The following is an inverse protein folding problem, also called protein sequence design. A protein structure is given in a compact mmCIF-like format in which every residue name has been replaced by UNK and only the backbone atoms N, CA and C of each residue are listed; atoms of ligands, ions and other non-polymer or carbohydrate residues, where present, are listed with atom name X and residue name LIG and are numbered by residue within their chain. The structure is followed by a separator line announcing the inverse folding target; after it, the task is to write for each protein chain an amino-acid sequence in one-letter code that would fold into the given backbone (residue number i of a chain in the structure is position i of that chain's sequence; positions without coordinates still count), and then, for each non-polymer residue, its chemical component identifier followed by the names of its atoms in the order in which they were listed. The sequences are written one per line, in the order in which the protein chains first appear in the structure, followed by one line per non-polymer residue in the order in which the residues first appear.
data_IF_587118381608
#
_entry.id   IF_587118381608
#
_cell.length_a   1.000
_cell.length_b   1.000
_cell.length_c   1.000
_cell.angle_alpha   90.00
_cell.angle_beta   90.00
_cell.angle_gamma   90.00
#
_symmetry.space_group_name_H-M   'P 1'
#
loop_
_entity.id
_entity.type
_entity.pdbx_description
1 polymer ?
#
# COMPACT_ATOMS: atom_id res chain seq x y z
N UNK A 1 12.64 1.01 -17.13
CA UNK A 1 11.04 1.82 -17.04
C UNK A 1 11.28 2.69 -15.84
N UNK A 2 11.13 3.84 -16.15
CA UNK A 2 10.92 5.15 -14.89
C UNK A 2 10.31 4.89 -14.01
N UNK A 3 10.00 5.59 -12.84
CA UNK A 3 8.51 5.95 -11.54
C UNK A 3 7.64 6.31 -12.48
N UNK A 4 8.08 7.66 -13.22
CA UNK A 4 6.86 8.32 -13.85
C UNK A 4 6.12 7.32 -14.90
N UNK A 5 6.82 6.55 -15.01
CA UNK A 5 6.49 5.56 -16.28
C UNK A 5 5.54 4.26 -15.97
N UNK A 6 6.45 3.80 -15.01
CA UNK A 6 5.26 3.09 -14.21
C UNK A 6 3.81 3.43 -13.61
N UNK A 7 4.01 4.30 -13.20
CA UNK A 7 2.73 5.17 -12.53
C UNK A 7 2.00 5.18 -13.33
N UNK A 8 2.21 5.86 -14.44
CA UNK A 8 1.02 6.26 -15.79
C UNK A 8 0.47 4.78 -16.25
N UNK A 9 1.20 3.70 -16.36
CA UNK A 9 1.23 2.80 -17.06
C UNK A 9 0.06 1.55 -15.75
N UNK A 10 -0.13 2.40 -14.74
CA UNK A 10 -0.62 1.54 -13.84
C UNK A 10 -2.26 2.05 -13.54
N UNK A 11 -3.27 0.70 -13.73
CA UNK A 11 -4.65 1.35 -13.82
C UNK A 11 -5.23 2.10 -12.60
N UNK A 12 -4.39 1.66 -11.59
CA UNK A 12 -4.87 1.99 -9.98
C UNK A 12 -4.88 3.50 -9.90
N UNK A 13 -3.75 4.22 -10.86
CA UNK A 13 -3.37 5.48 -10.90
C UNK A 13 -4.02 6.10 -12.57
N UNK A 14 -4.74 5.25 -12.85
CA UNK A 14 -5.33 5.95 -14.36
C UNK A 14 -5.80 7.63 -13.94
N UNK A 15 -6.17 7.85 -13.05
CA UNK A 15 -6.57 9.32 -13.15
C UNK A 15 -5.40 10.68 -13.00
N UNK A 16 -4.51 9.88 -12.82
CA UNK A 16 -3.06 11.07 -12.80
C UNK A 16 -2.92 11.29 -13.78
N UNK A 17 -2.47 12.35 -14.29
CA UNK A 17 -1.81 13.24 -15.35
C UNK A 17 -0.47 13.05 -15.82
N UNK A 18 0.91 13.54 -16.46
CA UNK A 18 2.09 13.29 -16.47
C UNK A 18 2.70 14.38 -15.51
N UNK A 19 1.97 15.73 -15.27
CA UNK A 19 2.12 16.35 -14.43
C UNK A 19 2.11 15.84 -13.05
N UNK A 20 1.23 14.86 -12.52
CA UNK A 20 1.29 14.39 -11.42
C UNK A 20 2.18 13.33 -11.53
N UNK A 21 2.41 12.50 -11.85
CA UNK A 21 3.12 11.23 -11.79
C UNK A 21 4.83 12.09 -11.86
N UNK A 22 5.03 13.01 -12.77
CA UNK A 22 6.09 13.84 -12.26
C UNK A 22 6.65 14.05 -10.76
N UNK A 23 5.43 15.17 -10.37
CA UNK A 23 5.73 14.84 -8.59
C UNK A 23 5.91 13.96 -8.20
N UNK A 24 4.44 13.08 -8.44
CA UNK A 24 5.10 11.68 -7.13
C UNK A 24 6.06 11.50 -7.35
N UNK A 25 6.98 11.08 -8.93
CA UNK A 25 8.59 10.17 -8.65
C UNK A 25 9.44 11.28 -8.15
N UNK A 26 9.41 12.32 -8.09
CA UNK A 26 10.28 13.10 -7.08
C UNK A 26 10.18 12.74 -5.65
N UNK A 27 9.27 11.97 -4.90
CA UNK A 27 8.91 11.86 -3.61
C UNK A 27 8.98 10.26 -3.51
N UNK A 28 8.82 9.44 -4.50
CA UNK A 28 9.07 7.99 -4.42
C UNK A 28 10.66 7.72 -4.17
N UNK A 29 10.86 6.35 -3.19
CA UNK A 29 12.11 5.92 -3.75
C UNK A 29 11.80 4.70 -4.00
N UNK A 30 12.74 4.08 -4.56
CA UNK A 30 12.74 2.50 -5.28
C UNK A 30 13.34 1.78 -3.88
N UNK A 31 12.86 0.49 -3.34
CA UNK A 31 13.23 -0.17 -2.25
C UNK A 31 13.32 -1.53 -2.80
N UNK A 32 13.93 -2.76 -2.64
CA UNK A 32 14.26 -4.14 -2.84
C UNK A 32 14.28 -5.20 -2.11
N UNK A 33 13.33 -6.04 -2.20
CA UNK A 33 13.43 -7.25 -0.65
C UNK A 33 13.03 -8.51 -1.01
N UNK A 34 14.39 -8.90 -0.65
CA UNK A 34 14.51 -10.52 -0.98
C UNK A 34 13.42 -11.03 -0.75
N UNK A 35 13.27 -12.59 -1.36
CA UNK A 35 11.87 -13.62 -0.75
C UNK A 35 12.09 -13.76 0.40
N UNK A 36 10.64 -14.13 1.73
CA UNK A 36 10.91 -13.97 2.75
C UNK A 36 11.20 -13.00 3.65
N UNK A 37 11.65 -11.64 3.36
CA UNK A 37 12.41 -10.59 3.98
C UNK A 37 11.28 -10.39 4.49
N UNK A 38 11.17 -9.26 6.08
CA UNK A 38 10.27 -8.53 6.90
C UNK A 38 9.94 -7.15 5.85
N UNK A 39 9.20 -6.91 5.26
CA UNK A 39 8.92 -5.21 5.15
C UNK A 39 8.77 -4.71 6.38
N UNK A 40 7.92 -4.77 7.09
CA UNK A 40 7.71 -3.73 8.12
C UNK A 40 6.64 -5.29 9.18
N UNK A 41 7.21 -5.10 10.58
CA UNK A 41 6.88 -6.04 11.70
C UNK A 41 5.21 -5.30 12.05
N UNK A 42 4.89 -6.13 12.81
CA UNK A 42 3.32 -6.02 12.76
C UNK A 42 3.94 -4.99 14.35
N UNK A 43 2.69 -3.77 14.56
CA UNK A 43 3.22 -3.02 15.45
C UNK A 43 4.28 -2.01 15.44
N UNK A 44 4.98 -1.74 13.85
CA UNK A 44 5.81 -1.54 13.69
C UNK A 44 5.95 -0.09 13.19
N UNK A 45 6.56 1.11 13.33
CA UNK A 45 6.28 2.32 12.84
C UNK A 45 5.34 2.75 11.43
N UNK A 46 4.23 3.34 11.66
CA UNK A 46 3.60 3.34 10.22
C UNK A 46 4.21 5.42 9.86
N UNK A 47 5.21 5.07 8.88
CA UNK A 47 5.84 6.00 8.14
C UNK A 47 5.89 6.11 6.41
N UNK A 48 5.74 4.98 6.32
CA UNK A 48 5.45 4.78 4.32
C UNK A 48 4.41 4.39 4.19
N UNK A 49 4.26 4.20 2.97
CA UNK A 49 2.92 3.83 2.16
C UNK A 49 4.04 2.99 0.89
N UNK A 50 3.65 1.75 0.15
CA UNK A 50 4.25 1.00 -0.72
C UNK A 50 3.52 1.14 -2.02
N UNK A 51 4.15 0.54 -3.24
CA UNK A 51 3.38 0.78 -4.45
C UNK A 51 4.33 -0.81 -4.64
N UNK A 52 3.76 -1.72 -5.35
CA UNK A 52 4.65 -3.07 -5.48
C UNK A 52 4.52 -2.83 -7.22
N UNK A 53 6.34 -2.33 -7.61
CA UNK A 53 6.64 -2.70 -8.69
C UNK A 53 6.62 -4.12 -9.98
N UNK A 54 6.62 -5.01 -8.95
CA UNK A 54 7.63 -6.32 -8.84
C UNK A 54 7.61 -7.20 -8.07
N UNK A 55 7.16 -8.37 -7.88
CA UNK A 55 7.14 -9.34 -7.13
C UNK A 55 5.71 -9.69 -6.40
N UNK A 56 5.75 -10.20 -4.72
CA UNK A 56 4.30 -9.69 -4.10
C UNK A 56 4.60 -9.78 -2.91
N UNK A 57 3.13 -9.51 -2.31
CA UNK A 57 3.83 -9.16 -0.87
C UNK A 57 2.64 -10.11 0.03
N UNK A 58 3.31 -10.29 0.77
CA UNK A 58 2.00 -11.06 2.26
C UNK A 58 1.66 -10.36 3.34
N UNK A 59 0.75 -9.86 3.82
CA UNK A 59 0.42 -9.14 4.52
C UNK A 59 -0.30 -10.51 5.36
N UNK A 60 0.61 -10.33 7.30
CA UNK A 60 0.36 -11.38 7.96
C UNK A 60 0.13 -11.19 9.32
N UNK A 61 -0.64 -11.58 9.90
CA UNK A 61 -1.09 -11.58 11.67
C UNK A 61 -0.98 -12.70 12.37
N UNK A 62 0.22 -12.44 14.07
CA UNK A 62 -0.22 -13.37 14.25
C UNK A 62 -1.30 -13.81 15.32
N UNK A 63 -1.67 -15.03 15.54
CA UNK A 63 -2.90 -15.27 16.28
C UNK A 63 -2.45 -16.29 16.97
N UNK A 64 -1.97 -16.06 18.02
CA UNK A 64 -1.80 -17.44 19.03
C UNK A 64 -0.81 -17.92 18.90
N UNK A 65 0.66 -17.01 18.57
CA UNK A 65 1.76 -17.26 18.19
C UNK A 65 2.04 -17.61 16.67
N UNK A 66 0.62 -18.09 15.99
CA UNK A 66 0.87 -18.67 14.44
C UNK A 66 0.42 -17.47 13.77
N UNK A 67 1.44 -17.75 12.70
CA UNK A 67 1.42 -16.40 11.64
C UNK A 67 0.44 -16.88 10.39
N UNK A 68 -0.28 -16.05 10.38
CA UNK A 68 -1.65 -16.24 9.34
C UNK A 68 -1.27 -15.05 7.91
N UNK A 69 -1.66 -15.54 7.15
CA UNK A 69 -1.55 -14.60 5.70
C UNK A 69 -2.90 -14.08 5.49
N UNK A 70 -3.07 -12.88 5.66
CA UNK A 70 -4.30 -11.95 5.53
C UNK A 70 -4.80 -11.23 4.31
N UNK A 71 -3.77 -11.42 3.60
CA UNK A 71 -3.68 -10.74 2.26
C UNK A 71 -2.89 -11.28 1.43
N UNK A 72 -2.27 -10.87 0.02
CA UNK A 72 -1.44 -11.12 -1.07
C UNK A 72 -1.43 -10.26 -1.66
N UNK A 73 -0.43 -9.09 -1.84
CA UNK A 73 -0.45 -7.19 -2.71
C UNK A 73 0.31 -8.00 -3.62
N UNK A 74 -0.08 -8.14 -4.94
CA UNK A 74 0.37 -8.27 -6.42
C UNK A 74 1.16 -6.44 -7.00
N UNK A 75 1.58 -6.80 -8.11
CA UNK A 75 2.24 -5.58 -8.95
C UNK A 75 1.22 -4.64 -9.10
N UNK A 76 1.24 -3.36 -8.88
CA UNK A 76 0.63 -1.92 -8.96
C UNK A 76 -0.58 -1.79 -8.06
N UNK A 77 -0.64 -2.95 -7.12
CA UNK A 77 -1.23 -2.45 -5.76
C UNK A 77 -0.81 -2.13 -4.70
N UNK A 78 -1.15 -1.36 -3.31
CA UNK A 78 -0.63 -0.93 -3.26
C UNK A 78 -1.01 -1.14 -1.43
N UNK A 79 0.01 -1.58 -0.55
CA UNK A 79 -0.10 -1.48 0.88
C UNK A 79 0.70 -0.47 2.16
N UNK A 80 0.26 -0.66 3.36
CA UNK A 80 0.83 0.52 4.06
C UNK A 80 0.36 1.75 4.24
N UNK A 81 -0.73 2.06 3.17
CA UNK A 81 -1.59 3.31 3.40
C UNK A 81 -1.86 4.05 4.28
N UNK A 82 -2.27 3.22 5.15
CA UNK A 82 -2.86 3.64 6.53
C UNK A 82 -1.83 4.56 7.22
N UNK A 83 -0.44 4.30 6.91
CA UNK A 83 0.33 5.00 7.99
C UNK A 83 0.70 6.45 7.10
N UNK A 84 -0.22 6.83 6.07
CA UNK A 84 0.05 8.28 5.57
C UNK A 84 -1.48 8.92 5.81
N UNK A 85 -2.22 8.07 6.62
CA UNK A 85 -3.43 8.95 6.87
C UNK A 85 -3.50 8.92 8.58
N UNK A 86 -3.10 8.43 9.56
CA UNK A 86 -3.50 8.46 10.82
C UNK A 86 -1.79 8.39 11.03
N UNK A 87 -0.85 7.79 10.43
CA UNK A 87 0.21 7.66 11.58
C UNK A 87 0.34 6.93 13.02
N UNK A 88 -0.50 5.71 12.80
CA UNK A 88 -1.08 4.50 13.66
C UNK A 88 0.05 3.69 13.41
N UNK A 89 0.68 2.66 14.54
CA UNK A 89 1.61 1.48 14.07
C UNK A 89 0.89 0.54 13.62
N UNK A 90 1.77 -0.31 12.67
CA UNK A 90 1.07 -1.13 11.92
C UNK A 90 0.30 -2.53 12.56
N UNK A 91 -1.16 -2.28 11.59
CA UNK A 91 -2.25 -3.50 12.41
C UNK A 91 -1.70 -4.85 11.93
N UNK A 92 -0.84 -5.30 11.08
CA UNK A 92 -0.38 -6.48 10.68
C UNK A 92 1.01 -6.04 10.11
N UNK A 93 2.12 -7.74 9.90
CA UNK A 93 3.30 -7.01 9.00
C UNK A 93 3.43 -7.63 7.85
N UNK A 94 3.92 -7.13 6.74
CA UNK A 94 4.54 -7.36 5.52
C UNK A 94 5.89 -8.05 5.06
N UNK A 95 5.34 -8.94 4.28
CA UNK A 95 6.27 -10.18 4.25
C UNK A 95 6.90 -10.08 2.45
N UNK A 96 8.10 -10.39 2.15
CA UNK A 96 8.14 -10.38 0.93
C UNK A 96 8.14 -11.52 0.24
N UNK A 97 6.41 -11.79 -0.91
CA UNK A 97 6.70 -13.33 -1.04
C UNK A 97 7.23 -13.84 -2.02
N UNK A 98 8.00 -13.13 -2.92
CA UNK A 98 9.02 -13.44 -3.82
C UNK A 98 10.06 -12.09 -3.63
N UNK A 99 11.24 -12.19 -4.58
CA UNK A 99 11.94 -10.92 -4.70
C UNK A 99 10.81 -9.83 -5.46
N UNK A 100 10.96 -8.85 -4.64
CA UNK A 100 10.12 -8.02 -4.69
C UNK A 100 10.85 -6.27 -4.44
N UNK A 101 10.29 -5.43 -5.90
CA UNK A 101 10.71 -4.15 -5.76
C UNK A 101 9.93 -3.12 -5.29
N UNK A 102 9.70 -2.16 -4.96
CA UNK A 102 8.51 -1.42 -4.38
C UNK A 102 8.82 0.18 -4.32
N UNK A 103 7.93 1.00 -4.92
CA UNK A 103 8.02 2.04 -4.60
C UNK A 103 7.29 2.48 -3.16
N UNK A 104 8.26 3.40 -2.47
CA UNK A 104 8.00 3.57 -1.28
C UNK A 104 7.62 5.26 -1.07
N UNK A 105 6.82 5.75 -0.47
CA UNK A 105 6.40 7.31 0.00
C UNK A 105 6.73 7.34 1.52
N UNK A 106 7.12 8.37 2.03
CA UNK A 106 7.44 8.45 3.44
C UNK A 106 6.05 9.54 3.52
N UNK A 107 5.83 9.68 4.81
CA UNK A 107 4.89 10.70 5.84
C UNK A 107 5.24 11.84 4.92
N UNK A 108 6.66 12.17 5.58
CA UNK A 108 7.08 13.19 5.45
C UNK A 108 7.11 14.09 4.03
N UNK A 109 7.86 12.92 3.07
CA UNK A 109 7.41 13.40 1.85
C UNK A 109 6.16 13.59 1.29
N UNK A 110 5.34 12.87 1.72
CA UNK A 110 3.53 13.20 0.79
C UNK A 110 2.79 14.38 1.97
N UNK A 111 3.56 14.70 3.01
CA UNK A 111 3.06 16.06 3.30
C UNK A 111 3.57 17.58 2.92
N UNK A 112 5.29 17.16 2.16
CA UNK A 112 5.55 18.17 1.00
C UNK A 112 4.91 18.07 0.16
N UNK A 113 4.74 16.88 -0.89
CA UNK A 113 3.56 16.53 -1.63
C UNK A 113 2.56 17.98 -1.54
N UNK A 114 1.72 17.33 -0.45
CA UNK A 114 0.23 17.93 0.10
C UNK A 114 0.44 19.53 0.09
N UNK A 115 1.48 20.12 0.33
CA UNK A 115 2.04 21.34 0.47
C UNK A 115 2.22 21.83 -1.49
N UNK A 116 3.34 21.36 -1.65
CA UNK A 116 3.49 22.20 -3.08
C UNK A 116 2.23 21.39 -4.02
N UNK A 117 1.85 20.48 -4.23
CA UNK A 117 1.11 20.30 -5.07
C UNK A 117 -0.21 19.44 -4.81
N UNK A 118 -1.45 20.08 -4.04
CA UNK A 118 -2.38 19.75 -3.41
C UNK A 118 -2.76 19.04 -4.18
N UNK A 119 -3.61 19.45 -5.61
CA UNK A 119 -4.31 18.48 -6.31
C UNK A 119 -3.90 17.38 -6.57
N UNK A 120 -2.25 17.29 -6.35
CA UNK A 120 -2.24 15.67 -6.98
C UNK A 120 -2.16 14.92 -5.99
N UNK A 121 -2.06 15.68 -4.49
CA UNK A 121 -2.29 14.71 -3.31
C UNK A 121 -3.59 14.48 -3.04
N UNK A 122 -4.40 15.12 -3.65
CA UNK A 122 -5.82 14.94 -3.57
C UNK A 122 -6.17 13.57 -4.39
N UNK A 123 -5.67 13.51 -5.23
CA UNK A 123 -6.12 12.19 -6.17
C UNK A 123 -5.49 11.07 -5.96
N UNK A 124 -4.14 11.21 -5.16
CA UNK A 124 -4.12 10.45 -4.12
C UNK A 124 -4.94 9.71 -3.44
N UNK A 125 -5.37 10.75 -2.41
CA UNK A 125 -6.56 10.33 -1.75
C UNK A 125 -7.49 9.82 -1.57
N UNK A 126 -8.08 10.35 -3.31
CA UNK A 126 -9.06 9.34 -3.73
C UNK A 126 -9.04 8.19 -4.16
N UNK A 127 -7.92 7.46 -4.62
CA UNK A 127 -7.19 6.85 -5.30
C UNK A 127 -7.20 5.49 -3.50
N UNK A 128 -7.03 6.24 -2.94
CA UNK A 128 -6.85 5.42 -1.30
C UNK A 128 -8.33 5.01 -0.89
N UNK A 129 -9.05 6.39 -1.04
CA UNK A 129 -10.53 5.90 -0.27
C UNK A 129 -11.08 5.08 -1.21
N UNK A 130 -10.65 5.10 -2.61
CA UNK A 130 -11.67 3.47 -3.26
C UNK A 130 -11.01 2.27 -3.03
N UNK A 131 -9.75 2.80 -2.62
CA UNK A 131 -9.01 1.03 -2.44
C UNK A 131 -9.75 0.60 -1.09
N UNK A 132 -9.25 1.09 0.01
CA UNK A 132 -10.01 0.88 1.39
C UNK A 132 -11.36 0.80 1.11
N UNK A 133 -12.03 1.63 0.32
CA UNK A 133 -13.63 1.17 0.06
C UNK A 133 -14.08 -0.26 -0.41
N UNK A 134 -13.20 -0.66 -1.32
CA UNK A 134 -13.44 -1.95 -1.65
C UNK A 134 -13.08 -2.94 -0.51
N UNK A 135 -12.01 -2.89 0.15
CA UNK A 135 -11.22 -3.66 1.13
C UNK A 135 -12.09 -3.67 1.69
N UNK A 136 -12.74 -2.86 2.53
CA UNK A 136 -13.66 -2.46 4.00
C UNK A 136 -15.02 -3.53 3.59
N UNK A 137 -15.47 -3.18 1.92
CA UNK A 137 -16.64 -4.21 1.33
C UNK A 137 -16.31 -5.98 1.33
N UNK A 138 -15.52 -6.06 0.94
CA UNK A 138 -14.73 -7.25 1.01
C UNK A 138 -15.11 -7.88 2.40
N UNK A 139 -14.12 -7.42 3.50
CA UNK A 139 -14.26 -7.78 4.74
C UNK A 139 -15.44 -8.12 5.44
N UNK A 140 -16.69 -7.24 4.79
CA UNK A 140 -17.93 -7.09 5.62
C UNK A 140 -19.02 -8.54 4.85
N UNK A 141 -18.63 -8.53 3.33
CA UNK A 141 -18.77 -9.70 2.54
C UNK A 141 -18.62 -11.43 3.85
N UNK A 142 -17.07 -10.72 3.88
CA UNK A 142 -16.64 -12.22 5.18
C UNK A 142 -17.23 -12.83 5.87
N UNK A 143 -17.50 -11.27 6.87
CA UNK A 143 -18.03 -11.46 7.78
C UNK A 143 -19.65 -12.27 8.06
N UNK A 144 -19.96 -11.42 6.79
CA UNK A 144 -21.88 -12.05 6.13
C UNK A 144 -21.57 -13.60 6.54
N UNK A 145 -20.92 -14.03 5.62
CA UNK A 145 -20.10 -15.35 5.14
C UNK A 145 -20.00 -16.21 6.62
N UNK A 146 -19.34 -15.11 7.26
CA UNK A 146 -18.66 -16.30 8.88
C UNK A 146 -20.13 -16.60 9.42
N UNK A 147 -21.02 -15.44 9.32
CA UNK A 147 -22.21 -15.27 10.48
C UNK A 147 -22.98 -16.11 9.94
N UNK A 148 -23.55 -16.35 8.95
CA UNK A 148 -23.91 -17.46 7.86
C UNK A 148 -23.44 -18.94 8.73
N UNK A 149 -22.49 -19.27 8.59
CA UNK A 149 -21.84 -20.15 8.91
C UNK A 149 -22.32 -20.54 10.44
N UNK A 150 -22.23 -19.92 11.29
CA UNK A 150 -22.11 -19.72 12.70
C UNK A 150 -23.35 -20.24 13.39
N UNK A 151 -24.32 -19.35 12.37
CA UNK A 151 -25.92 -19.50 13.08
C UNK A 151 -26.26 -20.64 12.56
#
# INVERSE_FOLDING_TARGET
MGIADFLLQNKGFKDLNQSDTDALSTVCAEETFKAGSTIFPEEGAGDKMYVIKSGSVKITKKVKETENTIAVINPGEFFGEMALLDGMPRSAAAKAGADTVVLSISRDNYTALRTKTPQTALKIVDILVKVLSNRLRQANKNLEVISFWIE
#
